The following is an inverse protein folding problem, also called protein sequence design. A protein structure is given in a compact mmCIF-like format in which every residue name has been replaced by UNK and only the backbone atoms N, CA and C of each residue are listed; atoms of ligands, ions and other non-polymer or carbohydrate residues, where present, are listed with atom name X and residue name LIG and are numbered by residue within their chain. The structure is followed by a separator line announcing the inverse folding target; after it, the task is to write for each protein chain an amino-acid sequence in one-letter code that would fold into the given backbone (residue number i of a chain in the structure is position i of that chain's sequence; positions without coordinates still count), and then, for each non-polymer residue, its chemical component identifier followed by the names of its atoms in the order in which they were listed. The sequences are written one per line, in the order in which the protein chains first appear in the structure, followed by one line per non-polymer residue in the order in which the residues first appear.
data_IF_634054523856
#
_entry.id   IF_634054523856
#
_cell.length_a   1.000
_cell.length_b   1.000
_cell.length_c   1.000
_cell.angle_alpha   90.00
_cell.angle_beta   90.00
_cell.angle_gamma   90.00
#
_symmetry.space_group_name_H-M   'P 1'
#
loop_
_entity.id
_entity.type
_entity.pdbx_description
1 polymer ?
#
# COMPACT_ATOMS: atom_id res chain seq x y z
N UNK A 1 46.80 -26.46 -29.40
CA UNK A 1 46.26 -26.78 -28.08
C UNK A 1 46.16 -25.74 -26.93
N UNK A 2 44.88 -24.97 -26.57
CA UNK A 2 44.84 -24.67 -25.04
C UNK A 2 43.27 -24.76 -25.04
N UNK A 3 42.48 -25.84 -24.94
CA UNK A 3 41.23 -25.73 -24.00
C UNK A 3 40.54 -25.04 -23.25
N UNK A 4 39.93 -23.95 -23.84
CA UNK A 4 38.77 -22.98 -22.91
C UNK A 4 37.20 -23.57 -22.03
N UNK A 5 36.94 -24.69 -21.84
CA UNK A 5 35.52 -24.87 -21.52
C UNK A 5 35.36 -23.58 -20.43
N UNK A 6 34.58 -22.67 -21.03
CA UNK A 6 33.46 -21.51 -20.17
C UNK A 6 32.13 -22.47 -20.34
N UNK A 7 32.16 -22.58 -18.93
CA UNK A 7 30.81 -23.59 -18.58
C UNK A 7 30.00 -21.94 -19.10
N UNK A 8 28.55 -22.89 -19.36
CA UNK A 8 27.58 -21.97 -19.58
C UNK A 8 26.78 -20.99 -18.81
N UNK A 9 26.47 -19.78 -19.25
CA UNK A 9 26.00 -18.66 -18.93
C UNK A 9 24.63 -19.24 -18.37
N UNK A 10 24.04 -19.78 -16.91
CA UNK A 10 22.98 -20.28 -16.51
C UNK A 10 21.91 -19.18 -16.03
N UNK A 11 21.66 -18.40 -16.20
CA UNK A 11 21.01 -17.38 -15.44
C UNK A 11 19.42 -17.89 -14.96
N UNK A 12 20.27 -18.11 -13.52
CA UNK A 12 18.99 -18.68 -12.80
C UNK A 12 18.83 -17.45 -11.45
N UNK A 13 18.37 -16.21 -12.10
CA UNK A 13 17.20 -15.83 -10.87
C UNK A 13 16.73 -15.99 -9.77
N UNK A 14 17.14 -16.25 -9.05
CA UNK A 14 16.69 -17.04 -7.66
C UNK A 14 15.39 -15.51 -7.55
N UNK A 15 14.55 -15.28 -7.75
CA UNK A 15 13.24 -14.74 -7.90
C UNK A 15 13.14 -14.87 -6.10
N UNK A 16 12.90 -13.22 -5.84
CA UNK A 16 12.09 -12.48 -4.99
C UNK A 16 11.56 -13.90 -3.86
N UNK A 17 12.43 -13.62 -2.76
CA UNK A 17 11.54 -13.72 -1.41
C UNK A 17 11.64 -12.56 -0.43
N UNK A 18 11.32 -11.45 -0.92
CA UNK A 18 10.96 -10.13 -0.06
C UNK A 18 9.34 -10.71 0.70
N UNK A 19 9.29 -11.81 0.95
CA UNK A 19 8.55 -11.97 2.07
C UNK A 19 8.98 -11.46 3.14
N UNK A 20 8.91 -10.11 3.09
CA UNK A 20 8.82 -9.60 4.44
C UNK A 20 7.35 -9.96 5.59
N UNK A 21 7.66 -11.05 5.98
CA UNK A 21 6.66 -10.69 7.03
C UNK A 21 6.64 -9.86 7.98
N UNK A 22 5.82 -9.19 7.74
CA UNK A 22 5.33 -7.82 8.87
C UNK A 22 4.31 -8.74 9.74
N UNK A 23 4.77 -9.99 10.35
CA UNK A 23 3.66 -10.46 11.49
C UNK A 23 3.53 -9.07 12.80
N UNK A 24 2.31 -8.30 12.37
CA UNK A 24 1.76 -7.71 13.35
C UNK A 24 2.22 -7.22 14.30
N UNK A 25 2.95 -6.40 13.90
CA UNK A 25 3.42 -4.73 14.56
C UNK A 25 2.07 -4.07 14.54
N UNK A 26 1.86 -3.85 15.66
CA UNK A 26 0.52 -2.64 15.72
C UNK A 26 1.42 -1.33 15.35
N UNK A 27 0.45 -0.80 14.23
CA UNK A 27 0.79 0.23 13.50
C UNK A 27 0.24 1.00 14.08
N UNK A 28 -0.60 0.96 14.96
CA UNK A 28 -1.56 2.41 15.46
C UNK A 28 -1.02 3.22 16.10
N UNK A 29 -1.57 4.84 15.76
CA UNK A 29 -0.56 5.56 15.98
C UNK A 29 -1.23 6.22 17.05
N UNK A 30 -0.24 7.24 18.03
CA UNK A 30 -1.38 8.49 18.87
C UNK A 30 -1.26 9.26 18.49
N UNK A 31 -0.95 10.05 17.54
CA UNK A 31 -0.29 11.65 16.65
C UNK A 31 -1.52 11.19 15.11
N UNK A 32 -1.70 12.54 14.91
CA UNK A 32 -2.55 12.46 13.27
C UNK A 32 -0.89 12.79 12.58
N UNK A 33 -1.62 12.02 11.47
CA UNK A 33 -0.37 12.37 10.12
C UNK A 33 -0.95 12.88 8.89
N UNK A 34 -0.54 14.01 8.29
CA UNK A 34 -1.22 14.86 6.99
C UNK A 34 -0.64 13.90 6.24
N UNK A 35 -1.45 14.53 5.28
CA UNK A 35 -1.40 13.95 3.42
C UNK A 35 -0.19 13.82 3.28
N UNK A 36 0.60 15.81 3.66
CA UNK A 36 2.18 15.79 3.23
C UNK A 36 3.28 15.42 3.90
N UNK A 37 3.13 14.54 5.77
CA UNK A 37 3.99 13.79 6.05
C UNK A 37 4.11 12.60 5.35
N UNK A 38 2.84 11.80 4.96
CA UNK A 38 2.81 10.60 3.78
C UNK A 38 3.26 10.89 2.76
N UNK A 39 3.08 12.30 1.89
CA UNK A 39 3.72 12.00 0.52
C UNK A 39 5.36 12.05 0.72
N UNK A 40 5.99 12.95 1.38
CA UNK A 40 7.29 13.10 1.77
C UNK A 40 8.16 11.40 2.70
N UNK A 41 7.12 10.68 3.18
CA UNK A 41 7.24 9.76 3.72
C UNK A 41 6.56 7.98 3.32
N UNK A 42 6.45 7.91 1.75
CA UNK A 42 6.21 6.82 1.12
C UNK A 42 6.20 5.30 1.59
N UNK A 43 7.23 4.90 2.29
CA UNK A 43 7.18 3.79 2.39
C UNK A 43 6.21 3.16 3.78
N UNK A 44 6.21 4.26 4.68
CA UNK A 44 5.19 4.69 5.96
C UNK A 44 4.06 4.38 5.41
N UNK A 45 3.80 5.46 4.41
CA UNK A 45 1.96 5.58 3.47
C UNK A 45 2.15 3.99 2.96
N UNK A 46 2.79 3.70 2.54
CA UNK A 46 2.18 2.13 1.66
C UNK A 46 2.48 1.33 2.93
N UNK A 47 3.03 1.32 3.81
CA UNK A 47 2.93 0.25 5.38
C UNK A 47 1.76 0.45 5.93
N UNK A 48 1.24 1.94 5.94
CA UNK A 48 -0.06 1.75 7.21
C UNK A 48 -0.82 1.42 6.19
N UNK A 49 -1.14 1.70 4.80
CA UNK A 49 -2.30 1.40 3.91
C UNK A 49 -2.25 0.24 4.00
N UNK A 50 -1.07 -0.69 3.71
CA UNK A 50 -1.60 -2.00 3.65
C UNK A 50 -2.14 -2.39 5.35
N UNK A 51 -1.34 -2.20 6.35
CA UNK A 51 -2.11 -2.50 7.72
C UNK A 51 -3.58 -2.04 7.97
N UNK A 52 -3.90 -0.92 7.65
CA UNK A 52 -4.91 -0.34 7.61
C UNK A 52 -6.36 -1.45 6.43
N UNK A 53 -6.16 -2.17 5.44
CA UNK A 53 -6.42 -2.70 4.32
C UNK A 53 -6.61 -4.48 5.23
N UNK A 54 -5.64 -4.57 6.15
CA UNK A 54 -5.05 -6.09 6.84
C UNK A 54 -6.53 -5.92 7.92
N UNK A 55 -6.40 -4.70 8.74
CA UNK A 55 -7.26 -4.65 10.07
C UNK A 55 -8.92 -4.45 9.60
N UNK A 56 -8.78 -4.18 8.29
CA UNK A 56 -10.29 -4.08 7.59
C UNK A 56 -11.12 -4.82 7.01
N UNK A 57 -10.25 -6.22 6.54
CA UNK A 57 -10.54 -7.33 6.24
C UNK A 57 -10.82 -6.74 4.40
N UNK A 58 -10.08 -5.57 4.09
CA UNK A 58 -10.02 -5.54 2.48
C UNK A 58 -9.05 -6.52 1.79
N UNK A 59 -9.99 -6.83 0.64
CA UNK A 59 -9.02 -8.16 -0.15
C UNK A 59 -8.23 -7.48 -1.23
N UNK A 60 -7.60 -7.87 -1.21
CA UNK A 60 -6.74 -7.64 -3.09
C UNK A 60 -7.34 -6.99 -3.83
N UNK A 61 -8.40 -7.66 -4.28
CA UNK A 61 -9.39 -7.79 -5.41
C UNK A 61 -10.55 -6.35 -5.32
N UNK A 62 -10.48 -6.03 -3.98
CA UNK A 62 -11.15 -4.64 -3.78
C UNK A 62 -9.85 -3.61 -3.89
N UNK A 63 -9.10 -3.60 -3.42
CA UNK A 63 -7.74 -2.18 -3.77
C UNK A 63 -7.01 -2.46 -4.91
N UNK A 64 -7.32 -3.19 -6.00
CA UNK A 64 -7.18 -3.33 -7.03
C UNK A 64 -7.88 -2.66 -8.02
N UNK A 65 -9.19 -3.19 -7.81
CA UNK A 65 -10.45 -2.36 -8.45
C UNK A 65 -10.54 -1.05 -7.98
N UNK A 66 -10.02 -0.80 -6.53
CA UNK A 66 -10.23 0.89 -6.78
C UNK A 66 -9.26 1.39 -7.28
N UNK A 67 -7.82 0.88 -7.45
CA UNK A 67 -7.01 1.48 -8.39
C UNK A 67 -7.41 1.73 -9.46
N UNK A 68 -8.00 0.63 -10.12
CA UNK A 68 -8.68 0.93 -11.56
C UNK A 68 -9.66 2.34 -11.90
N UNK A 69 -10.29 1.96 -10.77
CA UNK A 69 -11.22 2.99 -11.23
C UNK A 69 -10.79 4.43 -10.84
N UNK A 70 -9.55 4.56 -9.93
CA UNK A 70 -9.15 5.58 -9.59
C UNK A 70 -8.70 6.38 -11.16
N UNK A 71 -7.65 4.96 -11.43
CA UNK A 71 -6.98 5.50 -12.91
C UNK A 71 -8.04 5.96 -13.80
N UNK A 72 -9.04 5.78 -13.82
CA UNK A 72 -9.99 5.98 -15.19
C UNK A 72 -10.94 7.35 -14.62
N UNK A 73 -11.15 7.40 -13.23
CA UNK A 73 -11.79 8.85 -13.25
C UNK A 73 -11.34 9.98 -12.02
N UNK A 74 -9.71 9.64 -11.62
CA UNK A 74 -9.00 10.47 -11.69
C UNK A 74 -9.35 11.10 -9.89
N UNK A 75 -8.98 12.10 -9.64
CA UNK A 75 -9.13 12.55 -8.25
C UNK A 75 -10.20 12.69 -7.73
N UNK A 76 -11.79 12.84 -7.93
CA UNK A 76 -12.93 12.43 -7.73
C UNK A 76 -13.08 11.80 -7.39
N UNK A 77 -12.80 10.05 -8.09
CA UNK A 77 -13.01 9.14 -7.69
C UNK A 77 -12.38 8.60 -6.64
N UNK A 78 -11.00 8.67 -6.46
CA UNK A 78 -9.67 9.04 -4.92
C UNK A 78 -10.46 9.53 -4.26
N UNK A 79 -10.95 10.48 -4.01
CA UNK A 79 -11.48 11.19 -2.69
C UNK A 79 -12.67 10.18 -2.44
N UNK A 80 -13.98 9.86 -3.46
CA UNK A 80 -15.07 9.30 -2.68
C UNK A 80 -14.61 7.86 -2.49
N UNK A 81 -13.99 7.34 -2.87
CA UNK A 81 -13.39 5.90 -2.43
C UNK A 81 -12.68 5.68 -1.31
N UNK A 82 -12.05 6.93 -0.83
CA UNK A 82 -10.81 6.31 0.35
C UNK A 82 -11.84 7.25 1.63
N UNK A 83 -13.01 8.58 1.36
CA UNK A 83 -14.30 8.89 1.89
C UNK A 83 -15.05 7.37 2.64
N UNK A 84 -15.22 6.25 1.75
CA UNK A 84 -16.22 5.42 2.00
C UNK A 84 -14.92 4.28 2.50
N UNK A 85 -13.63 4.40 2.57
CA UNK A 85 -13.62 3.70 3.59
C UNK A 85 -13.09 4.14 4.64
N UNK A 86 -12.92 5.08 4.65
CA UNK A 86 -12.81 5.94 6.04
C UNK A 86 -14.08 5.99 7.30
N UNK A 87 -15.34 6.06 6.39
CA UNK A 87 -16.25 5.66 7.16
C UNK A 87 -16.52 4.50 7.57
N UNK A 88 -16.43 3.12 6.92
CA UNK A 88 -16.39 1.60 7.10
C UNK A 88 -15.10 1.67 8.25
N UNK A 89 -14.04 2.32 8.51
CA UNK A 89 -13.00 2.43 9.37
C UNK A 89 -13.35 2.75 10.80
N UNK A 90 -14.52 3.66 10.37
CA UNK A 90 -15.34 4.42 11.84
C UNK A 90 -15.89 3.17 12.89
N UNK A 91 -16.56 2.69 11.87
CA UNK A 91 -17.67 1.72 12.12
C UNK A 91 -16.97 0.23 12.81
N UNK A 92 -15.62 -0.11 12.03
CA UNK A 92 -14.84 -0.89 12.84
C UNK A 92 -14.27 -0.85 14.12
N UNK A 93 -14.50 0.60 14.58
CA UNK A 93 -14.10 0.79 16.07
C UNK A 93 -12.52 1.20 15.44
N UNK A 94 -11.64 1.59 14.38
CA UNK A 94 -10.67 2.31 14.50
C UNK A 94 -10.49 3.14 15.62
N UNK A 95 -9.34 3.96 16.15
CA UNK A 95 -9.39 4.82 16.33
C UNK A 95 -9.54 5.84 15.65
N UNK A 96 -9.88 7.07 16.47
CA UNK A 96 -10.10 8.40 15.42
C UNK A 96 -8.66 8.56 14.81
N UNK A 97 -7.86 8.66 15.97
CA UNK A 97 -6.30 8.69 15.09
C UNK A 97 -6.25 7.67 13.97
N UNK A 98 -6.17 6.82 14.20
CA UNK A 98 -6.01 5.44 13.12
C UNK A 98 -7.10 5.48 11.83
N UNK A 99 -8.41 5.92 12.09
CA UNK A 99 -9.19 6.53 10.89
C UNK A 99 -8.56 7.69 10.05
N UNK A 100 -7.70 8.60 10.87
CA UNK A 100 -7.57 9.69 9.55
C UNK A 100 -6.16 9.44 9.21
N UNK A 101 -5.33 8.63 9.72
CA UNK A 101 -3.66 8.19 9.65
C UNK A 101 -4.36 7.09 8.22
N UNK A 102 -5.36 6.55 8.18
CA UNK A 102 -5.56 5.52 7.15
C UNK A 102 -6.05 6.05 6.53
N UNK A 103 -7.03 6.97 5.99
CA UNK A 103 -7.17 7.89 5.30
C UNK A 103 -6.07 8.60 4.33
N UNK A 104 -5.58 9.29 5.15
CA UNK A 104 -4.67 9.69 4.38
C UNK A 104 -3.14 8.73 3.59
N UNK A 105 -3.11 8.11 4.43
CA UNK A 105 -1.88 6.81 3.54
C UNK A 105 -2.60 6.15 2.44
N UNK A 106 -3.46 6.15 2.88
CA UNK A 106 -4.20 5.13 1.42
C UNK A 106 -4.37 6.30 0.54
N UNK A 107 -4.59 7.20 0.23
CA UNK A 107 -4.66 8.15 -0.94
C UNK A 107 -3.15 8.38 -1.13
N UNK A 108 -2.17 8.19 -0.65
CA UNK A 108 -1.03 8.42 -1.31
C UNK A 108 -0.35 7.14 -1.76
N UNK A 109 -0.98 6.12 -1.40
CA UNK A 109 -0.53 4.75 -1.85
C UNK A 109 -1.25 4.73 -3.01
N UNK A 110 -2.62 4.93 -2.80
CA UNK A 110 -3.25 4.66 -4.75
C UNK A 110 -2.78 5.88 -5.74
N UNK A 111 -2.00 6.63 -4.97
CA UNK A 111 -1.31 7.83 -6.02
C UNK A 111 0.05 7.02 -6.44
N UNK A 112 0.51 6.50 -5.49
CA UNK A 112 2.14 5.96 -5.86
C UNK A 112 1.81 5.42 -6.72
N UNK A 113 1.30 4.41 -6.37
CA UNK A 113 0.70 2.56 -7.55
C UNK A 113 0.22 2.91 -8.83
N UNK A 114 -0.87 4.52 -8.74
CA UNK A 114 -1.14 4.26 -10.28
C UNK A 114 -0.09 5.49 -10.74
N UNK A 115 0.75 6.10 -10.16
CA UNK A 115 1.84 6.85 -10.74
C UNK A 115 3.22 5.79 -11.40
N UNK A 116 3.32 4.41 -11.35
CA UNK A 116 4.04 3.54 -11.82
C UNK A 116 3.88 3.03 -13.15
N UNK A 117 2.77 3.13 -13.67
CA UNK A 117 2.30 3.11 -14.92
C UNK A 117 1.52 3.82 -15.60
#
# INVERSE_FOLDING_TARGET
MKNFVKNGLGASVVSATLLLVGCGDNMSDTSVKTGNYYEAHQEEAIAKAKWCFDEADISNEEIESTKQEVKSGGIDILLMRTENMKLRFKDMKFSSVDTENCYQAIKVFIKIENSKN
#
